data_IF_889217731359
#
_entry.id   IF_889217731359
#
_cell.length_a   1.000
_cell.length_b   1.000
_cell.length_c   1.000
_cell.angle_alpha   90.00
_cell.angle_beta   90.00
_cell.angle_gamma   90.00
#
_symmetry.space_group_name_H-M   'P 1'
#
loop_
_entity.id
_entity.type
_entity.pdbx_description
1 polymer ?
#
# COMPACT_ATOMS: atom_id res chain seq x y z
N UNK A 1 -1.00 0.50 21.57
CA UNK A 1 -0.68 -0.12 19.69
C UNK A 1 -1.62 -0.98 19.55
N UNK A 2 -2.16 -0.75 18.41
CA UNK A 2 -3.34 -2.09 17.82
C UNK A 2 -2.56 -3.36 18.45
N UNK A 3 -3.62 -4.86 18.91
CA UNK A 3 -2.41 -6.22 18.17
C UNK A 3 -2.70 -6.53 17.35
N UNK A 4 -2.21 -5.83 15.86
CA UNK A 4 -1.94 -6.49 14.82
C UNK A 4 -1.26 -7.58 14.47
N UNK A 5 -1.28 -8.44 13.51
CA UNK A 5 -0.55 -9.40 13.03
C UNK A 5 0.54 -8.68 12.69
N UNK A 6 2.02 -9.78 12.68
CA UNK A 6 3.04 -9.56 12.86
C UNK A 6 3.47 -9.04 11.05
N UNK A 7 4.86 -8.01 11.50
CA UNK A 7 4.76 -7.23 9.57
C UNK A 7 5.15 -8.57 8.96
N UNK A 8 5.54 -9.26 8.99
CA UNK A 8 5.45 -10.61 8.04
C UNK A 8 4.62 -11.00 7.73
N UNK A 9 3.32 -11.26 8.18
CA UNK A 9 1.95 -12.03 7.80
C UNK A 9 1.34 -10.92 6.74
N UNK A 10 1.36 -9.40 7.70
CA UNK A 10 0.79 -8.62 7.13
C UNK A 10 1.10 -8.09 5.45
N UNK A 11 2.57 -7.89 5.64
CA UNK A 11 3.28 -7.77 4.22
C UNK A 11 2.60 -8.88 3.36
N UNK A 12 2.59 -10.10 3.77
CA UNK A 12 2.24 -11.34 2.62
C UNK A 12 0.81 -11.03 1.99
N UNK A 13 0.20 -10.89 3.26
CA UNK A 13 -1.30 -10.77 3.17
C UNK A 13 -1.60 -9.41 2.15
N UNK A 14 -1.06 -8.41 2.61
CA UNK A 14 -1.40 -6.84 1.24
C UNK A 14 -1.05 -7.29 0.30
N UNK A 15 0.14 -7.84 -0.15
CA UNK A 15 0.89 -8.61 -1.45
C UNK A 15 -0.08 -9.20 -2.57
N UNK A 16 -0.52 -10.71 -1.78
CA UNK A 16 -1.35 -11.26 -1.89
C UNK A 16 -3.16 -10.59 -2.78
N UNK A 17 -3.27 -9.58 -1.67
CA UNK A 17 -4.60 -8.86 -1.92
C UNK A 17 -4.34 -7.85 -2.99
N UNK A 18 -3.16 -6.82 -3.15
CA UNK A 18 -2.78 -5.91 -3.75
C UNK A 18 -2.76 -6.38 -5.43
N UNK A 19 -1.84 -7.93 -5.56
CA UNK A 19 -1.83 -8.13 -6.88
C UNK A 19 -2.89 -9.00 -7.24
N UNK A 20 -3.56 -9.74 -6.52
CA UNK A 20 -5.53 -10.13 -6.44
C UNK A 20 -6.15 -9.17 -7.54
N UNK A 21 -6.47 -8.17 -6.53
CA UNK A 21 -7.46 -7.37 -6.69
C UNK A 21 -6.57 -6.41 -8.37
N UNK A 22 -5.44 -6.58 -8.77
CA UNK A 22 -5.22 -5.88 -9.92
C UNK A 22 -5.39 -6.90 -10.80
N UNK A 23 -5.41 -8.57 -10.71
CA UNK A 23 -5.77 -9.07 -11.49
C UNK A 23 -6.85 -9.04 -12.29
N UNK A 24 -8.13 -9.23 -11.03
CA UNK A 24 -9.25 -9.36 -10.97
C UNK A 24 -9.42 -7.65 -11.62
N UNK A 25 -9.06 -6.68 -11.69
CA UNK A 25 -9.30 -5.67 -12.39
C UNK A 25 -9.26 -5.95 -14.24
N UNK A 26 -8.20 -6.61 -14.58
CA UNK A 26 -7.43 -7.70 -16.18
C UNK A 26 -8.41 -7.93 -16.47
N UNK A 27 -9.49 -8.94 -15.57
CA UNK A 27 -10.41 -9.66 -15.76
C UNK A 27 -11.62 -9.24 -16.09
N UNK A 28 -11.85 -7.94 -15.37
CA UNK A 28 -13.27 -7.14 -15.24
C UNK A 28 -13.08 -6.35 -16.93
N UNK A 29 -11.70 -5.68 -17.30
CA UNK A 29 -12.07 -5.09 -18.52
C UNK A 29 -12.27 -6.01 -19.62
N UNK A 30 -11.64 -7.44 -19.21
CA UNK A 30 -11.82 -7.70 -20.57
C UNK A 30 -13.61 -8.81 -20.80
N UNK A 31 -13.81 -8.94 -19.72
CA UNK A 31 -15.53 -9.17 -20.08
C UNK A 31 -16.32 -8.48 -20.18
N UNK A 32 -15.79 -6.94 -19.86
CA UNK A 32 -17.00 -5.84 -20.15
C UNK A 32 -16.73 -5.24 -21.08
N UNK A 33 -15.40 -5.32 -21.85
CA UNK A 33 -14.99 -4.40 -23.43
C UNK A 33 -15.20 -5.70 -24.29
N UNK A 34 -14.82 -7.27 -23.69
CA UNK A 34 -14.67 -7.99 -24.89
C UNK A 34 -13.15 -7.95 -25.37
N UNK A 35 -12.16 -6.98 -25.09
CA UNK A 35 -10.96 -6.70 -25.67
C UNK A 35 -9.85 -7.63 -24.72
N UNK A 36 -8.77 -8.01 -25.32
CA UNK A 36 -7.30 -8.24 -24.24
C UNK A 36 -6.86 -7.10 -24.06
N UNK A 37 -6.78 -6.61 -23.06
CA UNK A 37 -5.74 -5.51 -22.63
C UNK A 37 -4.54 -5.70 -23.18
N UNK A 38 -4.11 -4.85 -23.99
CA UNK A 38 -2.26 -5.32 -24.01
C UNK A 38 -1.11 -4.80 -23.00
N UNK A 39 -0.53 -5.68 -22.86
CA UNK A 39 0.66 -5.39 -21.76
C UNK A 39 1.22 -4.32 -22.08
N UNK A 40 1.58 -3.92 -23.39
CA UNK A 40 2.75 -2.83 -23.72
C UNK A 40 2.00 -1.19 -23.33
N UNK A 41 0.57 -1.16 -23.04
CA UNK A 41 -0.53 0.08 -22.57
C UNK A 41 -0.25 0.03 -21.08
N UNK A 42 0.60 -0.98 -20.31
CA UNK A 42 0.67 -0.87 -19.01
C UNK A 42 2.43 -0.75 -19.10
N UNK A 43 2.60 0.09 -17.45
CA UNK A 43 3.80 -0.05 -17.32
C UNK A 43 4.66 -1.32 -16.84
N UNK A 44 5.70 -1.85 -16.47
CA UNK A 44 6.28 -3.20 -17.09
C UNK A 44 5.70 -3.79 -14.81
N UNK A 45 5.90 -2.79 -14.41
CA UNK A 45 5.66 -3.10 -13.25
C UNK A 45 4.15 -3.43 -12.78
N UNK A 46 2.83 -2.91 -12.98
CA UNK A 46 1.80 -3.34 -13.19
C UNK A 46 1.56 -4.54 -13.54
N UNK A 47 2.21 -4.61 -15.12
CA UNK A 47 1.79 -6.03 -15.60
C UNK A 47 2.59 -7.20 -15.20
N UNK A 48 3.75 -7.14 -14.30
CA UNK A 48 4.23 -8.20 -13.47
C UNK A 48 3.29 -8.36 -12.34
N UNK A 49 2.90 -7.44 -11.75
CA UNK A 49 1.06 -7.35 -10.93
C UNK A 49 0.51 -8.52 -11.21
N UNK A 50 0.20 -7.99 -12.08
CA UNK A 50 -1.31 -9.09 -13.14
C UNK A 50 -1.21 -10.38 -13.24
N UNK A 51 0.17 -10.71 -13.85
CA UNK A 51 0.95 -12.13 -13.85
C UNK A 51 0.93 -12.69 -12.62
N UNK A 52 1.18 -12.01 -11.64
CA UNK A 52 1.57 -12.73 -10.03
C UNK A 52 0.47 -13.22 -9.73
N UNK A 53 -0.64 -11.89 -9.89
CA UNK A 53 -1.85 -11.93 -9.09
C UNK A 53 -2.88 -13.18 -9.68
N UNK A 54 -2.28 -13.50 -11.09
CA UNK A 54 -3.46 -14.75 -11.59
C UNK A 54 -2.66 -16.41 -11.35
N UNK A 55 -1.90 -16.23 -10.61
CA UNK A 55 -1.09 -17.37 -10.07
C UNK A 55 -1.58 -17.61 -8.58
N UNK A 56 -2.20 -16.58 -7.88
CA UNK A 56 -2.60 -16.71 -6.66
C UNK A 56 -4.00 -17.61 -6.46
N UNK A 57 -3.66 -18.57 -5.56
CA UNK A 57 -4.65 -19.65 -5.90
C UNK A 57 -5.95 -18.74 -4.41
N UNK A 58 -7.30 -19.34 -4.86
CA UNK A 58 -8.08 -19.25 -4.07
C UNK A 58 -7.76 -19.09 -2.61
N UNK A 59 -7.04 -20.26 -2.21
CA UNK A 59 -6.53 -20.79 -1.03
C UNK A 59 -5.59 -19.46 -0.30
N UNK A 60 -5.06 -18.73 -0.93
CA UNK A 60 -4.24 -17.86 -0.56
C UNK A 60 -4.64 -16.58 -0.48
N UNK A 61 -5.80 -16.74 -1.38
CA UNK A 61 -6.96 -14.95 -1.65
C UNK A 61 -7.36 -15.26 -0.22
N UNK A 62 -7.77 -16.41 0.34
CA UNK A 62 -9.05 -16.36 1.63
C UNK A 62 -7.93 -16.26 2.53
N UNK A 63 -7.00 -17.04 2.73
CA UNK A 63 -5.90 -16.71 3.97
C UNK A 63 -5.95 -15.14 3.96
N UNK A 64 -5.59 -14.27 2.96
CA UNK A 64 -5.08 -12.93 2.66
C UNK A 64 -6.45 -12.12 3.67
N UNK A 65 -7.59 -12.56 2.97
CA UNK A 65 -8.79 -12.10 3.73
C UNK A 65 -8.87 -11.73 5.64
N UNK A 66 -8.87 -13.54 5.89
CA UNK A 66 -8.63 -13.65 7.21
C UNK A 66 -7.92 -12.59 8.06
N UNK A 67 -6.43 -12.77 7.08
CA UNK A 67 -5.47 -11.60 7.75
C UNK A 67 -6.20 -10.00 7.84
N UNK A 68 -6.37 -9.85 6.92
CA UNK A 68 -7.42 -8.57 6.88
C UNK A 68 -8.58 -8.34 8.21
N UNK A 69 -9.45 -9.34 7.92
CA UNK A 69 -10.39 -9.54 8.79
C UNK A 69 -9.61 -9.46 10.64
N UNK A 70 -8.52 -10.17 10.56
CA UNK A 70 -7.98 -9.85 12.08
C UNK A 70 -7.54 -8.73 12.70
N UNK A 71 -6.67 -8.17 11.22
CA UNK A 71 -6.55 -6.60 11.68
C UNK A 71 -8.14 -5.50 11.69
N UNK A 72 -9.05 -5.79 11.09
CA UNK A 72 -10.09 -5.16 11.73
C UNK A 72 -10.86 -5.47 13.21
N UNK A 73 -10.53 -6.40 13.58
CA UNK A 73 -10.86 -6.84 15.08
C UNK A 73 -10.04 -6.22 15.94
N UNK A 74 -8.72 -6.39 15.53
CA UNK A 74 -7.57 -5.52 16.14
C UNK A 74 -7.67 -3.70 16.30
N UNK A 75 -7.80 -3.57 15.15
CA UNK A 75 -8.44 -2.10 15.16
C UNK A 75 -9.78 -1.95 16.36
N UNK A 76 -10.70 -2.45 16.21
CA UNK A 76 -11.89 -2.28 16.87
C UNK A 76 -11.62 -2.15 17.77
N UNK A 77 -10.91 -3.24 18.66
CA UNK A 77 -10.66 -3.43 20.44
C UNK A 77 -9.72 -1.99 20.51
N UNK A 78 -8.81 -1.94 19.68
CA UNK A 78 -7.62 -0.41 20.11
C UNK A 78 -8.85 0.45 20.56
N UNK A 79 -9.51 0.98 19.60
CA UNK A 79 -10.59 1.96 19.04
C UNK A 79 -11.94 1.94 20.17
N UNK A 80 -12.27 0.83 21.30
CA UNK A 80 -12.93 0.47 22.67
C UNK A 80 -12.41 1.84 23.55
N UNK A 81 -10.79 1.91 23.59
CA UNK A 81 -9.98 2.60 24.82
C UNK A 81 -9.86 3.50 24.13
N UNK A 82 -9.66 4.18 22.95
CA UNK A 82 -8.47 5.15 22.54
C UNK A 82 -9.65 5.92 21.64
N UNK A 83 -9.47 6.89 21.56
CA UNK A 83 -10.28 8.07 20.57
C UNK A 83 -9.10 7.99 19.08
N UNK A 84 -7.99 8.12 19.45
CA UNK A 84 -7.32 8.11 18.23
C UNK A 84 -5.64 7.91 18.46
N UNK A 85 -5.34 6.71 16.85
CA UNK A 85 -3.87 6.24 17.12
C UNK A 85 -2.97 7.13 16.57
N UNK A 86 -2.12 7.54 16.97
CA UNK A 86 -0.80 8.32 16.40
C UNK A 86 0.01 7.52 15.84
N UNK A 87 1.06 8.02 14.47
CA UNK A 87 1.86 6.73 13.86
C UNK A 87 2.77 7.78 13.26
N UNK A 88 4.04 7.98 12.33
CA UNK A 88 4.49 8.32 11.47
C UNK A 88 3.57 7.84 10.28
N UNK A 89 3.47 8.53 8.95
CA UNK A 89 3.36 7.87 8.41
C UNK A 89 4.30 7.21 7.50
N UNK A 90 5.13 7.31 7.15
CA UNK A 90 5.99 6.36 6.53
C UNK A 90 7.67 6.20 7.82
N UNK A 91 8.03 5.08 7.70
CA UNK A 91 9.10 4.78 8.55
C UNK A 91 10.35 5.12 8.55
N UNK A 92 10.94 5.98 7.33
CA UNK A 92 11.92 6.44 6.30
C UNK A 92 11.74 7.49 6.00
N UNK A 93 12.64 8.76 5.82
CA UNK A 93 13.17 9.21 5.01
C UNK A 93 12.18 9.89 3.51
N UNK A 94 11.81 10.95 2.88
CA UNK A 94 11.26 10.62 1.77
C UNK A 94 11.99 10.09 1.01
N UNK A 95 11.89 8.96 -0.27
CA UNK A 95 12.75 8.77 -0.77
C UNK A 95 13.37 9.61 -2.39
N UNK A 96 14.06 10.04 -3.16
CA UNK A 96 14.55 10.44 -3.85
C UNK A 96 13.20 9.69 -4.83
N UNK A 97 13.46 10.92 -6.09
CA UNK A 97 12.66 10.31 -7.66
C UNK A 97 13.20 9.52 -7.92
N UNK A 98 12.47 8.34 -8.45
CA UNK A 98 12.82 7.04 -9.20
C UNK A 98 13.41 6.11 -7.86
N UNK A 99 13.77 6.12 -6.90
CA UNK A 99 14.91 5.34 -5.84
C UNK A 99 13.88 3.90 -5.29
N UNK A 100 12.51 4.23 -5.91
CA UNK A 100 11.29 2.96 -5.69
C UNK A 100 11.37 2.14 -6.54
N UNK A 101 11.20 2.91 -7.97
CA UNK A 101 11.38 2.26 -9.36
C UNK A 101 12.72 1.12 -9.88
N UNK A 102 12.22 0.26 -10.71
CA UNK A 102 13.45 -0.89 -11.14
C UNK A 102 14.21 0.18 -12.31
N UNK A 103 15.74 -0.20 -12.26
CA UNK A 103 16.72 0.63 -13.20
C UNK A 103 15.84 0.28 -15.01
N UNK A 104 16.03 0.80 -15.83
CA UNK A 104 15.62 0.94 -17.07
C UNK A 104 16.23 -0.52 -18.00
N UNK A 105 17.39 -1.03 -17.29
CA UNK A 105 17.02 -2.39 -18.14
C UNK A 105 16.47 -3.63 -17.65
N UNK A 106 16.17 -3.56 -16.18
CA UNK A 106 15.08 -4.57 -15.64
C UNK A 106 13.96 -4.07 -16.48
N UNK A 107 13.37 -2.80 -16.30
CA UNK A 107 12.28 -2.68 -16.82
C UNK A 107 11.94 -3.55 -18.77
N UNK A 108 13.27 -3.22 -18.95
CA UNK A 108 13.37 -3.57 -20.64
C UNK A 108 12.94 -5.60 -20.31
N UNK A 109 13.88 -5.84 -19.53
CA UNK A 109 13.76 -7.40 -19.35
C UNK A 109 12.29 -7.64 -18.85
N UNK A 110 11.61 -7.03 -17.87
CA UNK A 110 10.48 -7.46 -17.41
C UNK A 110 9.40 -7.63 -18.52
N UNK A 111 9.21 -6.20 -19.66
CA UNK A 111 8.48 -6.12 -20.21
C UNK A 111 8.54 -7.70 -21.71
N UNK A 112 10.04 -7.65 -21.73
CA UNK A 112 10.24 -9.09 -22.71
C UNK A 112 10.00 -10.37 -22.17
N UNK A 113 10.32 -10.29 -20.65
CA UNK A 113 10.01 -11.60 -20.22
C UNK A 113 8.38 -12.32 -20.17
N UNK A 114 7.86 -11.23 -19.28
CA UNK A 114 6.34 -10.98 -18.90
C UNK A 114 5.13 -10.79 -19.90
N UNK A 115 5.84 -9.59 -20.69
CA UNK A 115 4.67 -9.51 -21.74
C UNK A 115 4.75 -10.25 -22.68
N UNK A 116 6.02 -10.41 -23.37
CA UNK A 116 6.45 -10.96 -24.48
C UNK A 116 6.36 -12.76 -25.12
N UNK A 117 7.11 -13.01 -23.98
CA UNK A 117 7.73 -14.39 -23.67
C UNK A 117 7.07 -15.46 -23.02
N UNK A 118 6.14 -14.48 -22.14
CA UNK A 118 4.64 -14.65 -21.28
C UNK A 118 5.27 -15.74 -20.44
N UNK A 119 6.73 -15.44 -19.83
CA UNK A 119 7.21 -16.48 -18.84
C UNK A 119 7.07 -15.94 -17.52
N UNK A 120 5.97 -15.80 -16.92
CA UNK A 120 5.75 -15.75 -15.68
C UNK A 120 5.28 -16.36 -14.54
N UNK A 121 5.00 -17.55 -15.07
CA UNK A 121 5.57 -18.60 -14.40
C UNK A 121 6.92 -18.39 -13.49
N UNK A 122 7.87 -17.80 -13.77
CA UNK A 122 9.26 -17.71 -13.45
C UNK A 122 9.21 -16.73 -12.28
N UNK A 123 7.70 -16.07 -11.75
CA UNK A 123 7.41 -15.42 -10.91
C UNK A 123 6.79 -15.61 -9.63
N UNK A 124 6.37 -16.84 -9.81
CA UNK A 124 5.73 -17.34 -8.32
C UNK A 124 7.02 -17.92 -7.83
N UNK A 125 6.99 -17.46 -6.33
CA UNK A 125 7.94 -18.24 -5.17
C UNK A 125 9.25 -17.53 -5.60
N UNK A 126 9.68 -16.30 -5.82
CA UNK A 126 10.76 -16.11 -6.87
C UNK A 126 11.59 -15.11 -5.25
N UNK A 127 12.37 -15.56 -4.59
CA UNK A 127 12.67 -14.69 -3.27
C UNK A 127 13.47 -13.49 -4.02
N UNK A 128 14.30 -13.50 -5.05
CA UNK A 128 14.31 -12.02 -5.29
C UNK A 128 13.50 -11.02 -5.54
N UNK A 129 12.07 -11.31 -5.94
CA UNK A 129 11.35 -10.15 -5.66
C UNK A 129 10.24 -10.18 -4.25
N UNK A 130 10.37 -11.42 -3.94
CA UNK A 130 10.01 -11.09 -2.57
C UNK A 130 10.43 -10.33 -1.65
N UNK A 131 11.95 -10.22 -1.81
CA UNK A 131 13.17 -9.26 -0.77
C UNK A 131 12.74 -7.91 -1.34
N UNK A 132 12.15 -7.76 -2.54
CA UNK A 132 11.75 -6.08 -3.43
C UNK A 132 10.83 -6.00 -3.25
N UNK A 133 9.76 -6.62 -2.92
CA UNK A 133 8.60 -6.50 -2.71
C UNK A 133 8.69 -6.14 -1.09
N UNK A 134 9.38 -6.96 0.24
CA UNK A 134 9.28 -6.29 1.25
C UNK A 134 10.08 -5.31 1.30
N UNK A 135 11.14 -4.83 0.72
CA UNK A 135 11.75 -3.39 0.65
C UNK A 135 10.79 -2.12 0.59
N UNK A 136 10.03 -2.55 -0.28
CA UNK A 136 8.96 -1.58 -0.96
C UNK A 136 7.58 -1.12 0.40
N UNK A 137 7.42 -2.38 0.44
CA UNK A 137 6.33 -2.27 1.56
C UNK A 137 6.79 -2.07 3.08
N UNK A 138 8.18 -1.52 3.41
CA UNK A 138 9.07 -0.93 4.38
C UNK A 138 8.75 0.48 3.98
N UNK A 139 7.99 1.37 3.02
CA UNK A 139 7.69 2.47 2.85
C UNK A 139 6.24 2.79 3.37
N UNK A 140 5.58 2.07 3.53
CA UNK A 140 4.07 1.72 4.20
C UNK A 140 3.83 0.99 5.16
N UNK A 141 4.75 0.71 5.99
CA UNK A 141 4.57 -0.19 7.53
C UNK A 141 3.35 0.57 8.55
N UNK A 142 3.69 1.64 8.50
CA UNK A 142 2.31 2.37 9.36
C UNK A 142 0.94 2.54 8.80
N UNK A 143 0.85 2.95 7.44
CA UNK A 143 -0.35 3.02 6.65
C UNK A 143 -1.22 1.26 6.33
N UNK A 144 -0.51 0.27 5.86
CA UNK A 144 -0.73 -0.73 5.25
C UNK A 144 -1.65 -1.06 6.56
N UNK A 145 -1.07 -1.51 7.74
CA UNK A 145 -2.12 -1.99 8.67
C UNK A 145 -3.87 -1.18 8.55
N UNK A 146 -4.02 -0.39 8.56
CA UNK A 146 -4.97 1.28 8.50
C UNK A 146 -5.66 0.50 7.26
N UNK A 147 -5.33 0.37 5.90
CA UNK A 147 -5.90 0.36 4.94
C UNK A 147 -6.27 -1.01 4.96
N UNK A 148 -5.24 -2.29 5.31
CA UNK A 148 -6.28 -3.75 5.87
C UNK A 148 -7.32 -3.70 6.66
N UNK A 149 -7.43 -2.74 7.94
CA UNK A 149 -8.37 -2.89 8.51
C UNK A 149 -9.72 -2.05 8.41
N UNK A 150 -9.44 -1.31 7.35
CA UNK A 150 -10.58 -0.04 6.76
C UNK A 150 -10.83 0.87 7.83
N UNK A 151 -10.08 1.26 8.32
CA UNK A 151 -10.06 2.46 9.40
C UNK A 151 -9.63 3.77 8.78
N UNK A 152 -10.38 4.75 9.01
CA UNK A 152 -9.97 6.46 8.90
C UNK A 152 -8.58 6.97 9.16
N UNK A 153 -8.25 7.41 8.38
CA UNK A 153 -6.46 8.08 8.65
C UNK A 153 -6.55 9.10 7.86
N UNK A 154 -6.01 10.29 8.63
CA UNK A 154 -5.32 11.33 7.73
C UNK A 154 -3.98 11.64 8.16
N UNK A 155 -2.92 12.48 7.11
CA UNK A 155 -1.36 12.83 7.48
C UNK A 155 -1.53 14.40 7.98
N UNK A 156 -0.88 14.47 8.80
CA UNK A 156 -1.14 15.89 8.87
C UNK A 156 0.59 16.21 8.97
N UNK A 157 1.03 17.61 8.26
CA UNK A 157 2.52 18.07 8.15
C UNK A 157 2.87 18.88 9.59
N UNK A 158 3.36 18.08 10.31
CA UNK A 158 3.45 18.88 11.91
C UNK A 158 5.08 18.90 11.63
N UNK A 159 6.25 18.55 11.11
CA UNK A 159 7.38 18.46 11.31
C UNK A 159 8.12 18.30 9.87
N UNK A 160 8.99 19.09 9.97
CA UNK A 160 10.05 18.93 8.75
C UNK A 160 11.65 18.27 9.14
N UNK A 161 11.81 17.15 8.21
CA UNK A 161 12.92 16.75 8.10
C UNK A 161 14.15 17.57 6.58
N UNK A 162 15.17 18.24 6.81
CA UNK A 162 15.87 18.32 5.46
C UNK A 162 15.09 19.63 4.60
N UNK A 163 14.36 20.61 5.30
CA UNK A 163 13.27 20.94 4.59
C UNK A 163 11.93 20.65 3.53
N UNK A 164 12.25 19.16 3.91
CA UNK A 164 10.69 18.42 3.40
C UNK A 164 9.81 18.67 4.01
N UNK A 165 8.13 18.54 4.26
CA UNK A 165 7.28 17.98 5.32
C UNK A 165 7.33 16.26 5.89
N UNK A 166 6.84 15.74 7.13
CA UNK A 166 6.88 15.15 7.35
C UNK A 166 5.53 14.59 7.72
N UNK A 167 5.05 13.54 7.40
CA UNK A 167 4.09 13.53 7.77
C UNK A 167 3.53 12.89 9.34
N UNK A 168 2.44 13.26 9.79
CA UNK A 168 2.05 12.64 11.13
C UNK A 168 0.69 11.99 10.48
N UNK A 169 0.94 10.42 10.95
CA UNK A 169 -0.33 10.01 10.90
C UNK A 169 -1.38 9.86 12.17
N UNK A 170 -2.64 10.12 11.74
CA UNK A 170 -3.62 9.78 12.54
C UNK A 170 -4.69 9.00 12.27
N UNK A 171 -4.69 7.77 12.85
CA UNK A 171 -5.74 7.38 12.89
C UNK A 171 -7.18 7.13 13.73
N UNK A 172 -8.44 6.93 13.25
CA UNK A 172 -9.68 7.01 14.51
C UNK A 172 -10.42 5.51 14.17
N UNK A 173 -11.10 5.12 14.76
CA UNK A 173 -12.50 4.13 14.69
C UNK A 173 -13.19 4.38 13.60
N UNK A 174 -13.80 3.77 12.83
CA UNK A 174 -14.19 2.95 11.31
C UNK A 174 -15.80 4.19 12.07
N UNK A 175 -15.96 4.94 10.61
CA UNK A 175 -16.86 6.13 10.83
C UNK A 175 -16.57 6.89 11.23
N UNK A 176 -15.47 7.57 12.16
CA UNK A 176 -15.18 8.44 12.79
C UNK A 176 -14.23 9.61 12.29
N UNK A 177 -14.06 9.73 10.88
CA UNK A 177 -14.00 10.68 9.90
C UNK A 177 -13.78 11.87 10.98
N UNK A 178 -14.85 12.62 11.63
CA UNK A 178 -15.58 13.38 12.46
C UNK A 178 -14.74 14.11 13.39
N UNK A 179 -13.69 12.87 13.92
CA UNK A 179 -12.89 13.02 15.19
C UNK A 179 -11.48 13.26 14.41
N UNK A 180 -10.98 12.87 13.63
CA UNK A 180 -9.99 13.55 12.66
C UNK A 180 -10.12 14.88 12.14
N UNK A 181 -11.09 15.21 11.83
CA UNK A 181 -11.46 16.34 11.21
C UNK A 181 -11.17 17.52 11.97
N UNK A 182 -11.74 17.39 13.37
CA UNK A 182 -11.63 17.99 14.39
C UNK A 182 -10.40 18.17 15.38
N UNK A 183 -9.51 17.55 15.34
CA UNK A 183 -8.11 17.13 15.83
C UNK A 183 -7.33 17.78 14.50
N UNK A 184 -7.35 17.55 13.42
CA UNK A 184 -6.84 18.35 12.17
C UNK A 184 -6.85 20.24 12.62
N UNK A 185 -8.06 20.90 12.63
CA UNK A 185 -8.20 21.94 12.48
C UNK A 185 -8.26 22.52 14.05
N UNK A 186 -7.60 21.99 15.28
CA UNK A 186 -6.75 22.11 16.37
C UNK A 186 -5.45 21.87 16.46
N UNK A 187 -5.26 21.41 15.14
CA UNK A 187 -3.52 21.13 15.24
C UNK A 187 -3.01 22.00 14.34
N UNK A 188 -3.94 22.71 13.23
CA UNK A 188 -3.91 23.20 12.28
C UNK A 188 -4.05 24.68 13.03
N UNK A 189 -4.86 25.45 14.02
CA UNK A 189 -4.35 26.73 14.70
C UNK A 189 -3.18 26.90 15.43
N UNK A 190 -3.12 25.79 16.21
CA UNK A 190 -1.62 25.49 16.83
C UNK A 190 -0.49 25.69 16.34
N UNK A 191 -0.39 24.98 14.96
CA UNK A 191 0.62 24.78 13.82
C UNK A 191 0.30 24.99 12.60
N UNK A 192 -0.03 26.30 11.76
CA UNK A 192 -0.39 26.63 10.64
C UNK A 192 0.40 26.28 9.77
N UNK A 193 0.09 25.17 8.65
CA UNK A 193 0.64 24.46 7.40
C UNK A 193 0.29 25.40 5.91
N UNK A 194 -1.21 25.96 6.15
CA UNK A 194 -1.92 26.25 4.95
C UNK A 194 -0.43 26.97 3.80
N UNK A 195 0.38 28.33 4.70
CA UNK A 195 1.34 29.33 3.92
C UNK A 195 2.52 28.38 3.63
N UNK A 196 2.59 27.18 4.05
CA UNK A 196 3.42 26.49 3.47
C UNK A 196 3.78 25.91 2.33
N UNK A 197 3.71 26.61 1.16
CA UNK A 197 4.07 26.54 -0.49
C UNK A 197 5.45 25.90 -0.26
N UNK A 198 5.89 24.98 -1.18
CA UNK A 198 7.16 24.67 -1.92
C UNK A 198 7.64 25.44 -2.75
N UNK A 199 8.94 26.06 -2.42
CA UNK A 199 9.69 26.75 -3.46
C UNK A 199 9.32 26.68 -4.53
N UNK A 200 8.75 27.80 -5.38
CA UNK A 200 9.02 27.75 -6.77
C UNK A 200 10.07 28.05 -7.82
#
# INVERSE_FOLDING_TARGET
TPDFAPPEQLNRAARIIVMGETAKLFYQYQYETGQKLPHRLLEPTTWAMIVQGRQISAGEMAWARDVMLAQERAAKAFFTRYDVLMTPVCPRTTPKIGEMMPPPAAQKAMRLLFGTLRLGFLLKNNPFLEKEAAATLQYVGYTSPLNMSGNPAMSVPLYRHNGLPVGTQFAAAHGREDTLLRLAAQLEQIQPWTDRLPPV
#
